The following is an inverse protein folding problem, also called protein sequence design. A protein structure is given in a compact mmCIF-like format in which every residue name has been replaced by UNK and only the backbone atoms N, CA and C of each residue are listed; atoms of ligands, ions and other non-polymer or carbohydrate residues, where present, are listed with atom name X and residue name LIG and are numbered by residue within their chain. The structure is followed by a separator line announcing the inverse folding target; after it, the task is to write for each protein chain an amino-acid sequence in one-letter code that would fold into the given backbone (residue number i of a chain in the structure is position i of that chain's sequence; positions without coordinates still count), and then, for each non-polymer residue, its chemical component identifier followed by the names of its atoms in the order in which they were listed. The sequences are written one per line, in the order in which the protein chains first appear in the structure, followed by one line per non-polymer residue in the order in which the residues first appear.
data_IF_015883822103
#
_entry.id   IF_015883822103
#
_cell.length_a   1.000
_cell.length_b   1.000
_cell.length_c   1.000
_cell.angle_alpha   90.00
_cell.angle_beta   90.00
_cell.angle_gamma   90.00
#
_symmetry.space_group_name_H-M   'P 1'
#
loop_
_entity.id
_entity.type
_entity.pdbx_description
1 polymer ?
#
# COMPACT_ATOMS: atom_id res chain seq x y z
N UNK A 1 13.64 2.16 20.56
CA UNK A 1 13.10 1.39 19.39
C UNK A 1 13.77 0.66 18.20
N UNK A 2 13.18 -0.50 17.87
CA UNK A 2 14.08 -0.91 17.12
C UNK A 2 14.21 -0.51 16.23
N UNK A 3 15.32 -0.44 15.29
CA UNK A 3 15.35 0.09 14.66
C UNK A 3 14.42 -1.06 13.19
N UNK A 4 13.55 0.03 12.39
CA UNK A 4 13.01 -0.49 11.26
C UNK A 4 13.33 0.15 9.94
N UNK A 5 13.68 -0.73 9.07
CA UNK A 5 14.36 -0.56 7.55
C UNK A 5 13.02 -0.61 6.04
N UNK A 6 12.85 -0.01 5.28
CA UNK A 6 12.06 0.01 4.14
C UNK A 6 12.84 -1.06 3.36
N UNK A 7 12.88 -1.69 2.92
CA UNK A 7 13.34 -2.69 1.65
C UNK A 7 12.58 -3.17 0.57
N UNK A 8 12.86 -2.70 -0.92
CA UNK A 8 12.04 -2.92 -1.98
C UNK A 8 11.66 -4.71 -1.73
N UNK A 9 10.30 -5.43 -2.00
CA UNK A 9 9.93 -6.25 -2.23
C UNK A 9 11.00 -7.50 -2.60
N UNK A 10 11.14 -8.51 -2.43
CA UNK A 10 12.02 -9.39 -3.06
C UNK A 10 11.47 -10.73 -2.92
N UNK A 11 11.73 -12.02 -3.38
CA UNK A 11 11.73 -13.25 -3.49
C UNK A 11 11.69 -13.94 -1.88
N UNK A 12 12.79 -13.10 -1.32
CA UNK A 12 13.30 -13.93 -0.01
C UNK A 12 11.79 -13.67 0.95
N UNK A 13 11.30 -12.30 0.84
CA UNK A 13 10.38 -11.89 1.58
C UNK A 13 8.82 -12.59 1.70
N UNK A 14 8.86 -13.32 0.30
CA UNK A 14 7.73 -13.47 -0.07
C UNK A 14 6.43 -14.53 1.02
N UNK A 15 7.14 -15.03 1.74
CA UNK A 15 6.66 -16.33 3.35
C UNK A 15 6.38 -15.58 4.14
N UNK A 16 6.49 -14.19 4.55
CA UNK A 16 6.54 -13.22 5.64
C UNK A 16 5.38 -12.71 5.29
N UNK A 17 5.09 -12.22 4.18
CA UNK A 17 4.50 -11.24 3.34
C UNK A 17 2.74 -12.16 3.21
N UNK A 18 2.96 -13.39 2.47
CA UNK A 18 2.21 -14.77 2.40
C UNK A 18 1.24 -14.48 4.24
N UNK A 19 1.82 -14.80 4.97
CA UNK A 19 1.53 -15.34 5.98
C UNK A 19 0.62 -13.79 6.82
N UNK A 20 0.65 -12.67 6.69
CA UNK A 20 0.41 -11.22 6.75
C UNK A 20 -0.97 -11.24 6.36
N UNK A 21 -0.77 -11.48 4.84
CA UNK A 21 -1.84 -11.25 4.18
C UNK A 21 -2.89 -12.14 4.54
N UNK A 22 -3.11 -13.24 5.06
CA UNK A 22 -3.73 -14.08 5.53
C UNK A 22 -4.30 -13.91 6.69
N UNK A 23 -3.49 -13.29 7.20
CA UNK A 23 -3.88 -12.63 9.15
C UNK A 23 -4.79 -11.31 8.77
N UNK A 24 -4.59 -10.96 7.20
CA UNK A 24 -5.29 -9.41 7.48
C UNK A 24 -6.25 -9.41 7.21
N UNK A 25 -6.41 -10.40 5.75
CA UNK A 25 -7.46 -10.30 4.88
C UNK A 25 -8.67 -11.25 4.62
N UNK A 26 -9.90 -11.77 4.52
CA UNK A 26 -10.55 -12.27 4.33
C UNK A 26 -10.43 -13.10 3.13
N UNK A 27 -10.02 -12.22 1.96
CA UNK A 27 -10.00 -13.12 0.61
C UNK A 27 -8.56 -12.73 0.15
N UNK A 28 -7.76 -13.60 0.83
CA UNK A 28 -6.15 -13.03 0.35
C UNK A 28 -5.45 -13.14 -0.62
N UNK A 29 -4.47 -12.04 -1.43
CA UNK A 29 -3.79 -12.23 -2.85
C UNK A 29 -3.07 -13.72 -2.59
N UNK A 30 -2.65 -14.46 -3.78
CA UNK A 30 -2.33 -15.74 -3.76
C UNK A 30 -0.43 -15.19 -3.76
N UNK A 31 -0.05 -16.38 -3.36
CA UNK A 31 1.48 -16.74 -3.88
C UNK A 31 2.17 -15.48 -5.26
N UNK A 32 1.23 -16.41 -6.48
CA UNK A 32 1.94 -15.98 -7.77
C UNK A 32 1.48 -14.92 -7.89
N UNK A 33 0.47 -13.94 -7.02
CA UNK A 33 0.05 -12.48 -7.20
C UNK A 33 1.42 -11.91 -6.85
N UNK A 34 1.67 -12.17 -5.73
CA UNK A 34 3.15 -11.34 -4.66
C UNK A 34 4.26 -11.63 -5.95
N UNK A 35 4.19 -12.77 -6.13
CA UNK A 35 5.45 -13.20 -7.13
C UNK A 35 5.62 -12.30 -8.73
N UNK A 36 4.62 -12.09 -9.10
CA UNK A 36 4.51 -11.34 -10.23
C UNK A 36 4.66 -9.49 -9.81
N UNK A 37 4.46 -9.28 -8.87
CA UNK A 37 5.03 -7.72 -8.21
C UNK A 37 6.33 -7.80 -8.02
N UNK A 38 7.00 -8.85 -7.63
CA UNK A 38 8.21 -8.93 -7.38
C UNK A 38 9.09 -9.17 -9.14
N UNK A 39 8.80 -9.88 -9.99
CA UNK A 39 9.10 -10.17 -11.36
C UNK A 39 8.58 -8.38 -12.08
N UNK A 40 7.73 -7.82 -12.27
CA UNK A 40 7.41 -6.90 -13.01
C UNK A 40 7.99 -5.88 -12.61
N UNK A 41 9.50 -5.58 -12.36
CA UNK A 41 9.76 -4.39 -11.56
C UNK A 41 9.70 -2.73 -12.65
N UNK A 42 9.42 -2.98 -14.01
CA UNK A 42 8.24 -1.46 -14.69
C UNK A 42 7.71 -1.20 -14.02
N UNK A 43 6.46 -1.75 -13.65
CA UNK A 43 5.41 -1.38 -13.46
C UNK A 43 5.61 -1.34 -11.19
N UNK A 44 5.99 -2.43 -10.91
CA UNK A 44 5.51 -2.35 -9.61
C UNK A 44 6.51 -1.61 -8.59
N UNK A 45 6.74 -1.23 -7.78
CA UNK A 45 7.52 -0.81 -6.92
C UNK A 45 6.83 -0.57 -5.67
N UNK A 46 7.45 -2.03 -4.66
CA UNK A 46 6.52 -2.52 -3.67
C UNK A 46 7.87 -2.66 -2.83
N UNK A 47 7.38 -2.48 -1.47
CA UNK A 47 8.44 -2.57 -0.04
C UNK A 47 7.90 -2.97 0.87
N UNK A 48 8.97 -3.77 1.90
CA UNK A 48 8.58 -4.35 3.05
C UNK A 48 8.86 -3.68 4.24
N UNK A 49 8.30 -4.02 5.42
CA UNK A 49 9.14 -3.11 6.46
C UNK A 49 9.82 -4.05 7.10
N UNK A 50 10.59 -4.13 7.44
CA UNK A 50 11.77 -4.86 7.96
C UNK A 50 12.36 -4.54 9.94
N UNK A 51 11.73 -5.34 10.65
CA UNK A 51 12.28 -4.97 11.95
C UNK A 51 12.62 -6.39 12.85
N UNK A 52 13.88 -6.06 13.21
CA UNK A 52 14.52 -7.36 14.16
C UNK A 52 14.87 -8.46 12.91
N UNK A 53 14.98 -8.05 11.98
CA UNK A 53 15.11 -9.25 10.97
C UNK A 53 13.58 -9.95 9.91
N UNK A 54 12.70 -9.50 10.94
CA UNK A 54 11.18 -9.86 10.10
C UNK A 54 11.06 -8.84 9.34
N UNK A 55 9.56 -9.27 8.58
CA UNK A 55 8.76 -8.45 7.88
C UNK A 55 7.59 -8.12 8.17
N UNK A 56 7.45 -7.18 8.66
CA UNK A 56 6.26 -6.76 9.86
C UNK A 56 5.17 -6.47 9.40
N UNK A 57 5.27 -5.90 7.90
CA UNK A 57 4.31 -4.96 6.48
C UNK A 57 5.11 -4.90 5.40
N UNK A 58 3.99 -4.34 4.32
CA UNK A 58 4.47 -3.82 2.88
C UNK A 58 3.23 -3.65 2.75
N UNK A 59 4.13 -2.82 1.22
CA UNK A 59 2.91 -2.47 0.41
C UNK A 59 3.27 -2.27 -1.00
N UNK A 60 2.24 -2.66 -1.67
CA UNK A 60 2.16 -3.38 -3.06
C UNK A 60 1.66 -1.85 -4.11
N UNK A 61 2.87 -1.39 -5.00
CA UNK A 61 2.50 -0.04 -5.61
C UNK A 61 2.57 0.19 -7.21
N UNK A 62 1.68 0.31 -7.98
CA UNK A 62 2.35 0.50 -9.21
C UNK A 62 2.57 2.00 -9.68
N UNK A 63 3.66 1.91 -10.58
CA UNK A 63 3.60 3.47 -11.15
C UNK A 63 3.51 3.74 -12.42
N UNK A 64 2.53 4.31 -13.06
CA UNK A 64 2.37 4.06 -14.20
C UNK A 64 1.71 5.17 -14.67
N UNK A 65 2.48 5.75 -16.19
CA UNK A 65 1.48 7.26 -16.28
C UNK A 65 0.97 8.31 -15.55
N UNK A 66 2.22 8.58 -14.90
CA UNK A 66 2.05 9.93 -13.81
C UNK A 66 1.28 9.56 -12.30
N UNK A 67 0.89 8.49 -12.18
CA UNK A 67 0.23 7.96 -11.34
C UNK A 67 0.57 6.87 -10.41
N UNK A 68 0.36 6.96 -9.00
CA UNK A 68 0.52 5.70 -8.48
C UNK A 68 -0.53 5.52 -7.95
N UNK A 69 -0.60 4.04 -8.21
CA UNK A 69 -1.79 2.95 -7.88
C UNK A 69 -1.52 1.74 -6.29
N UNK A 70 -2.05 2.93 -5.21
CA UNK A 70 -1.19 1.39 -4.06
C UNK A 70 -2.51 0.57 -4.28
N UNK A 71 -2.20 -0.95 -4.10
CA UNK A 71 -2.99 -1.86 -4.05
C UNK A 71 -3.00 -2.58 -2.72
N UNK A 72 -2.35 -2.76 -1.97
CA UNK A 72 -1.73 -3.08 -1.37
C UNK A 72 -1.30 -2.60 0.02
N UNK A 73 -1.81 -2.59 1.30
CA UNK A 73 -0.68 -1.86 2.32
C UNK A 73 -1.22 -3.08 3.40
N UNK A 74 -0.33 -3.71 4.40
CA UNK A 74 -1.06 -4.38 5.66
C UNK A 74 0.56 -4.17 6.41
N UNK A 75 0.13 -4.81 7.72
CA UNK A 75 0.87 -4.64 9.15
C UNK A 75 0.59 -5.68 9.94
N UNK A 76 1.08 -6.66 10.13
CA UNK A 76 1.17 -7.79 10.99
C UNK A 76 0.81 -7.27 11.87
N UNK A 77 -0.90 -8.10 12.81
CA UNK A 77 -1.07 -7.71 14.11
C UNK A 77 -0.47 -7.08 15.49
N UNK A 78 0.45 -7.73 15.76
CA UNK A 78 1.24 -7.33 16.58
C UNK A 78 1.99 -5.77 16.49
N UNK A 79 2.48 -5.52 15.50
CA UNK A 79 3.01 -4.33 15.29
C UNK A 79 2.00 -3.38 14.78
N UNK A 80 0.55 -3.26 14.52
CA UNK A 80 -0.42 -1.90 14.31
C UNK A 80 -0.55 -1.27 14.72
N UNK A 81 -0.62 -0.24 14.73
CA UNK A 81 -0.67 0.79 15.61
C UNK A 81 0.64 1.66 16.04
N UNK A 82 1.21 1.61 15.38
CA UNK A 82 2.69 1.79 15.92
C UNK A 82 3.28 2.58 14.58
N UNK A 83 2.83 3.11 13.33
CA UNK A 83 2.80 3.93 12.70
C UNK A 83 3.57 3.44 11.17
N UNK A 84 3.81 1.96 10.95
CA UNK A 84 3.99 1.30 9.91
C UNK A 84 3.36 1.41 8.97
N UNK A 85 2.17 1.65 8.83
CA UNK A 85 1.54 1.69 7.21
C UNK A 85 1.43 3.08 7.09
N UNK A 86 1.69 4.05 7.87
CA UNK A 86 1.77 5.31 7.74
C UNK A 86 3.56 5.22 6.91
N UNK A 87 4.18 4.88 7.49
CA UNK A 87 5.48 4.87 6.85
C UNK A 87 6.16 4.40 5.92
N UNK A 88 5.32 2.89 5.14
CA UNK A 88 5.19 2.93 4.06
C UNK A 88 4.22 3.34 3.16
N UNK A 89 3.26 4.40 3.21
CA UNK A 89 2.70 5.12 2.64
C UNK A 89 3.52 6.51 2.05
N UNK A 90 3.81 6.68 2.77
CA UNK A 90 4.65 7.66 3.32
C UNK A 90 5.84 7.63 1.81
N UNK A 91 6.46 6.58 2.04
CA UNK A 91 7.56 6.68 1.26
C UNK A 91 7.34 5.81 -0.03
N UNK A 92 6.41 5.70 -0.66
CA UNK A 92 5.69 5.54 -1.79
C UNK A 92 5.44 6.87 -2.33
N UNK A 93 4.91 7.74 -1.41
CA UNK A 93 4.10 9.04 -1.93
C UNK A 93 5.06 9.91 -2.26
N UNK A 94 6.62 9.80 -1.60
CA UNK A 94 7.84 10.55 -1.67
C UNK A 94 8.07 10.00 -2.90
N UNK A 95 8.37 8.78 -3.17
CA UNK A 95 9.17 8.25 -4.21
C UNK A 95 8.18 9.07 -6.14
N UNK A 96 6.94 8.70 -5.70
CA UNK A 96 5.87 9.31 -6.49
C UNK A 96 6.18 11.01 -6.77
N UNK A 97 7.00 11.76 -6.16
CA UNK A 97 7.07 12.93 -5.96
C UNK A 97 8.54 13.25 -6.43
N UNK A 98 9.22 12.40 -6.32
CA UNK A 98 10.81 12.65 -7.12
C UNK A 98 10.48 11.99 -8.16
N UNK A 99 9.62 10.87 -8.46
CA UNK A 99 9.34 10.50 -10.27
C UNK A 99 8.66 11.13 -10.88
N UNK A 100 7.90 12.54 -10.49
CA UNK A 100 7.58 13.48 -11.46
C UNK A 100 6.08 12.83 -11.55
N UNK A 101 5.73 11.76 -10.87
CA UNK A 101 4.01 11.19 -10.64
C UNK A 101 2.96 12.18 -10.04
N UNK A 102 2.07 12.88 -10.26
CA UNK A 102 1.23 13.59 -9.99
C UNK A 102 -0.28 13.27 -8.80
N UNK A 103 -0.25 12.28 -8.92
CA UNK A 103 -1.52 11.64 -7.81
C UNK A 103 -1.32 10.41 -7.31
N UNK A 104 -1.77 9.92 -6.04
CA UNK A 104 -1.68 8.69 -5.69
C UNK A 104 -3.15 8.36 -5.35
N UNK A 105 -3.92 7.30 -6.02
CA UNK A 105 -4.65 6.37 -5.72
C UNK A 105 -4.96 5.41 -5.28
N UNK A 106 -5.96 4.79 -4.30
CA UNK A 106 -5.92 3.75 -3.81
C UNK A 106 -7.93 3.58 -3.58
N UNK A 107 -8.11 1.80 -3.14
CA UNK A 107 -9.69 1.80 -2.71
C UNK A 107 -9.36 1.40 -1.11
N UNK A 108 -10.43 1.49 -0.91
CA UNK A 108 -10.52 1.23 0.94
C UNK A 108 -11.88 0.61 1.24
N UNK A 109 -12.23 -0.54 1.69
CA UNK A 109 -13.53 -1.22 2.03
C UNK A 109 -14.28 0.28 2.78
N UNK A 110 -15.61 0.50 2.28
CA UNK A 110 -16.52 1.35 3.09
C UNK A 110 -16.47 1.41 4.70
N UNK A 111 -16.39 0.10 4.91
CA UNK A 111 -16.54 -0.36 6.25
C UNK A 111 -14.94 -0.03 7.01
N UNK A 112 -14.13 0.09 6.48
CA UNK A 112 -12.99 0.16 6.80
C UNK A 112 -12.29 1.53 7.71
N UNK A 113 -13.33 2.27 8.82
CA UNK A 113 -12.86 3.23 9.32
C UNK A 113 -11.27 3.50 9.48
N UNK A 114 -10.70 2.80 10.60
CA UNK A 114 -9.35 3.48 10.44
C UNK A 114 -8.41 3.43 9.45
N UNK A 115 -8.56 2.71 8.45
CA UNK A 115 -7.79 3.38 7.54
C UNK A 115 -8.44 3.85 6.47
N UNK A 116 -9.78 4.63 5.97
CA UNK A 116 -9.71 6.00 6.28
C UNK A 116 -9.39 6.70 6.45
N UNK A 117 -9.76 6.78 8.02
CA UNK A 117 -9.06 7.92 8.65
C UNK A 117 -7.35 8.39 8.24
N UNK A 118 -6.61 6.94 8.14
CA UNK A 118 -5.18 7.09 8.39
C UNK A 118 -5.14 8.23 7.09
N UNK A 119 -6.21 7.32 5.23
CA UNK A 119 -5.82 8.13 4.58
C UNK A 119 -6.50 9.63 4.27
N UNK A 120 -7.12 9.69 5.45
CA UNK A 120 -7.40 11.74 5.25
C UNK A 120 -6.80 11.99 6.17
N UNK A 121 -5.86 11.90 6.78
CA UNK A 121 -5.13 12.39 7.71
C UNK A 121 -3.50 12.87 6.96
N UNK A 122 -3.45 11.80 5.89
CA UNK A 122 -2.33 11.81 4.90
C UNK A 122 -3.08 12.74 3.73
N UNK A 123 -3.79 13.39 3.74
CA UNK A 123 -4.17 14.35 2.63
C UNK A 123 -4.71 13.45 1.63
N UNK A 124 -5.58 11.96 2.00
CA UNK A 124 -5.99 11.71 0.48
C UNK A 124 -7.74 12.00 0.86
N UNK A 125 -8.49 12.46 -0.12
CA UNK A 125 -9.85 12.87 -0.22
C UNK A 125 -11.11 11.56 -0.86
N UNK A 126 -12.09 11.30 -0.82
CA UNK A 126 -12.80 10.32 -1.68
C UNK A 126 -13.15 11.50 -2.02
N UNK A 127 -13.54 10.27 -4.27
CA UNK A 127 -13.85 10.71 -5.13
C UNK A 127 -14.93 10.12 -5.77
N UNK A 128 -14.67 8.67 -5.47
CA UNK A 128 -15.27 7.69 -6.06
C UNK A 128 -16.30 6.37 -4.79
N UNK A 129 -16.99 5.51 -5.28
CA UNK A 129 -17.29 4.59 -4.66
C UNK A 129 -17.18 3.38 -6.17
N UNK A 130 -16.57 2.21 -5.69
CA UNK A 130 -16.96 1.07 -6.92
C UNK A 130 -17.26 -0.04 -6.44
N UNK A 131 -19.10 0.09 -6.79
CA UNK A 131 -19.76 -0.78 -6.22
C UNK A 131 -19.52 -2.20 -6.05
N UNK A 132 -20.05 -3.05 -4.91
CA UNK A 132 -19.36 -4.50 -5.18
C UNK A 132 -17.83 -4.98 -5.44
N UNK A 133 -17.32 -3.88 -5.20
CA UNK A 133 -15.64 -4.15 -5.28
C UNK A 133 -15.36 -5.64 -4.88
N UNK A 134 -15.91 -5.51 -3.21
CA UNK A 134 -14.78 -6.83 -2.64
C UNK A 134 -16.03 -7.94 -3.02
N UNK A 135 -15.17 -8.97 -3.55
CA UNK A 135 -16.05 -10.32 -3.73
C UNK A 135 -16.52 -11.08 -2.80
N UNK A 136 -16.08 -11.12 -1.88
CA UNK A 136 -16.47 -12.23 -0.94
C UNK A 136 -17.49 -11.49 0.05
N UNK A 137 -17.84 -10.38 0.19
CA UNK A 137 -19.06 -9.64 0.68
C UNK A 137 -20.04 -8.74 -0.19
N UNK A 138 -20.08 -8.50 -1.32
CA UNK A 138 -20.36 -7.01 -2.28
C UNK A 138 -19.84 -6.34 -1.56
N UNK A 139 -19.15 -5.68 -0.53
CA UNK A 139 -19.07 -4.33 -0.18
C UNK A 139 -18.35 -3.42 -1.30
N UNK A 140 -18.52 -2.57 -1.07
CA UNK A 140 -18.50 -0.86 -2.13
C UNK A 140 -16.37 -0.58 -1.60
N UNK A 141 -16.04 -0.73 -2.37
CA UNK A 141 -14.54 0.43 -2.12
C UNK A 141 -15.09 1.92 -2.61
N UNK A 142 -14.59 2.32 -1.16
CA UNK A 142 -14.12 4.33 -1.30
C UNK A 142 -12.88 4.20 -2.42
N UNK A 143 -12.70 5.11 -3.37
CA UNK A 143 -12.04 5.09 -4.26
C UNK A 143 -11.37 6.36 -3.87
N UNK A 144 -9.85 6.56 -2.89
CA UNK A 144 -9.71 7.67 -2.29
C UNK A 144 -8.26 8.22 -3.27
N UNK A 145 -8.18 9.62 -3.62
CA UNK A 145 -6.99 10.15 -3.82
C UNK A 145 -5.98 11.40 -3.50
N UNK A 146 -4.83 11.17 -3.37
CA UNK A 146 -3.79 12.49 -2.84
C UNK A 146 -3.35 12.77 -4.27
N UNK A 147 -3.60 14.15 -4.58
CA UNK A 147 -2.67 15.23 -5.57
C UNK A 147 -1.22 15.12 -5.32
N UNK A 148 -0.37 14.70 -5.74
CA UNK A 148 0.82 15.38 -5.22
C UNK A 148 1.39 16.36 -5.54
N UNK A 149 2.28 17.59 -4.90
CA UNK A 149 2.12 18.82 -5.31
C UNK A 149 3.00 18.51 -7.14
N UNK A 150 2.62 19.71 -7.58
CA UNK A 150 2.96 20.41 -8.59
C UNK A 150 4.65 20.97 -8.22
N UNK A 151 5.11 20.02 -9.25
CA UNK A 151 6.76 20.68 -8.95
C UNK A 151 7.14 21.93 -9.40
N UNK A 152 7.24 23.42 -8.58
CA UNK A 152 7.27 24.77 -9.33
C UNK A 152 8.19 24.75 -10.12
N UNK A 153 7.43 24.37 -11.52
CA UNK A 153 8.43 25.25 -12.54
C UNK A 153 9.34 26.24 -12.43
N UNK A 154 10.87 26.13 -12.06
CA UNK A 154 11.78 27.39 -11.79
C UNK A 154 12.36 27.16 -13.02
#
# INVERSE_FOLDING_TARGET
MPDMTLEPLAESHLHDVLRIERECFPAPWTETMFRQEVEETWLSRSFVAVQDGQVVGYIIAWFLRGEVHVLNVAVTAKHQRHGIGRRLLSHVIELGEKSDHHLVTLEVRASNDPAKLLYVTMGFAPVGVRRRYYRDNDEDAIVMVKRLGERKAT
#
